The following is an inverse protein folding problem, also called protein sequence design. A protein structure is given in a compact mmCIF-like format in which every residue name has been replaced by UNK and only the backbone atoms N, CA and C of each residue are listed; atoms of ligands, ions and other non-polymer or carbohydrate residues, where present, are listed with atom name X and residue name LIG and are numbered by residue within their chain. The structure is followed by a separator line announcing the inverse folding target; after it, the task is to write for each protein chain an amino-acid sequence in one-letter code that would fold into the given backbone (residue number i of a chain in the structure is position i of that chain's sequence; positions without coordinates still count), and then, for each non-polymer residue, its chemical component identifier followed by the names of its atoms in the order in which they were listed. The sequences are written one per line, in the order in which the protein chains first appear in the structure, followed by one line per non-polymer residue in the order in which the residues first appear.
data_IF_291441649728
#
_entry.id   IF_291441649728
#
_cell.length_a   1.000
_cell.length_b   1.000
_cell.length_c   1.000
_cell.angle_alpha   90.00
_cell.angle_beta   90.00
_cell.angle_gamma   90.00
#
_symmetry.space_group_name_H-M   'P 1'
#
loop_
_entity.id
_entity.type
_entity.pdbx_description
1 polymer ?
#
# COMPACT_ATOMS: atom_id res chain seq x y z
N UNK A 1 11.26 -5.91 11.80
CA UNK A 1 12.05 -5.33 10.54
C UNK A 1 11.09 -4.57 9.69
N UNK A 2 10.99 -3.88 9.34
CA UNK A 2 10.16 -3.10 8.17
C UNK A 2 9.11 -4.43 7.32
N UNK A 3 7.94 -4.29 6.82
CA UNK A 3 7.03 -5.24 6.51
C UNK A 3 6.34 -4.81 5.20
N UNK A 4 6.42 -3.28 5.02
CA UNK A 4 5.73 -2.55 3.84
C UNK A 4 5.85 -1.44 3.49
N UNK A 5 5.95 -1.38 2.47
CA UNK A 5 6.59 -0.23 1.72
C UNK A 5 5.18 0.24 0.93
N UNK A 6 5.14 1.52 1.17
CA UNK A 6 3.70 2.42 0.48
C UNK A 6 4.59 3.39 -0.70
N UNK A 7 3.70 3.38 -1.65
CA UNK A 7 4.30 4.00 -3.24
C UNK A 7 2.70 5.16 -3.39
N UNK A 8 3.23 6.10 -4.26
CA UNK A 8 1.74 6.10 -5.03
C UNK A 8 1.29 5.15 -5.84
N UNK A 9 -0.24 5.19 -5.72
CA UNK A 9 -0.94 4.51 -6.41
C UNK A 9 -0.61 4.51 -8.38
N UNK A 10 -0.71 5.34 -8.85
CA UNK A 10 0.15 5.54 -10.30
C UNK A 10 1.70 5.00 -10.39
N UNK A 11 2.59 5.12 -9.45
CA UNK A 11 3.56 4.26 -9.97
C UNK A 11 3.24 3.08 -9.90
N UNK A 12 3.01 2.37 -8.35
CA UNK A 12 2.48 0.78 -8.07
C UNK A 12 1.92 0.29 -9.57
N UNK A 13 0.63 1.34 -10.16
CA UNK A 13 0.30 0.84 -11.26
C UNK A 13 1.00 0.69 -12.85
N UNK A 14 2.08 1.72 -12.96
CA UNK A 14 3.25 1.67 -13.76
C UNK A 14 3.76 0.26 -13.37
N UNK A 15 4.42 -0.07 -12.16
CA UNK A 15 5.02 -1.68 -11.93
C UNK A 15 4.28 -2.24 -12.42
N UNK A 16 3.17 -2.27 -12.25
CA UNK A 16 2.40 -3.83 -12.47
C UNK A 16 2.01 -3.74 -14.26
N UNK A 17 2.02 -2.86 -14.97
CA UNK A 17 2.14 -2.50 -16.02
C UNK A 17 3.45 -3.22 -16.67
N UNK A 18 4.38 -2.66 -16.06
CA UNK A 18 5.77 -3.22 -16.67
C UNK A 18 6.31 -4.71 -16.83
N UNK A 19 6.79 -5.33 -18.01
CA UNK A 19 7.05 -6.56 -18.19
C UNK A 19 8.54 -5.94 -18.40
N UNK A 20 9.10 -6.67 -17.65
CA UNK A 20 10.56 -7.10 -17.59
C UNK A 20 11.58 -7.67 -17.85
N UNK A 21 12.10 -7.94 -18.90
CA UNK A 21 12.98 -9.01 -19.71
C UNK A 21 14.59 -8.80 -18.66
N UNK A 22 15.08 -7.95 -18.40
CA UNK A 22 16.23 -7.40 -17.36
C UNK A 22 15.84 -7.51 -15.88
N UNK A 23 15.44 -8.10 -15.12
CA UNK A 23 15.10 -8.22 -13.95
C UNK A 23 14.94 -9.88 -13.66
N UNK A 24 14.42 -10.30 -14.84
CA UNK A 24 14.44 -12.02 -15.07
C UNK A 24 15.42 -12.96 -14.53
N UNK A 25 15.84 -13.38 -13.79
CA UNK A 25 17.22 -14.49 -14.11
C UNK A 25 16.99 -15.37 -15.06
N UNK A 26 16.74 -15.33 -16.16
CA UNK A 26 16.21 -15.96 -17.22
C UNK A 26 14.78 -16.57 -17.72
N UNK A 27 13.99 -16.01 -17.00
CA UNK A 27 12.50 -16.51 -16.68
C UNK A 27 11.59 -15.37 -17.47
N UNK A 28 11.20 -15.80 -18.66
CA UNK A 28 10.17 -15.48 -19.61
C UNK A 28 8.87 -14.97 -18.81
N UNK A 29 8.27 -13.33 -18.64
CA UNK A 29 7.29 -13.14 -18.63
C UNK A 29 6.89 -12.77 -16.85
N UNK A 30 7.95 -12.69 -16.15
CA UNK A 30 7.73 -11.89 -14.25
C UNK A 30 7.49 -10.40 -15.06
N UNK A 31 6.34 -10.73 -14.01
CA UNK A 31 5.96 -8.83 -14.26
C UNK A 31 7.13 -8.20 -12.97
N UNK A 32 7.45 -7.04 -13.18
CA UNK A 32 8.21 -6.06 -12.77
C UNK A 32 8.02 -5.94 -11.30
N UNK A 33 6.69 -5.53 -10.57
CA UNK A 33 6.26 -6.01 -9.17
C UNK A 33 6.17 -6.84 -8.68
N UNK A 34 6.16 -8.49 -9.26
CA UNK A 34 6.69 -9.65 -8.48
C UNK A 34 8.01 -9.79 -8.71
N UNK A 35 8.81 -9.41 -9.72
CA UNK A 35 10.20 -9.89 -9.20
C UNK A 35 10.92 -8.84 -8.32
N UNK A 36 10.25 -7.60 -8.17
CA UNK A 36 11.03 -6.77 -6.76
C UNK A 36 10.25 -7.37 -5.60
N UNK A 37 8.69 -7.98 -5.59
CA UNK A 37 8.67 -8.57 -4.45
C UNK A 37 9.34 -9.92 -4.10
N UNK A 38 9.38 -10.83 -5.20
CA UNK A 38 10.72 -11.59 -4.26
C UNK A 38 11.63 -11.57 -4.00
N UNK A 39 12.65 -10.06 -4.72
CA UNK A 39 13.84 -10.33 -4.02
C UNK A 39 13.96 -9.23 -2.69
N UNK A 40 12.98 -8.85 -2.57
CA UNK A 40 12.75 -8.10 -1.42
C UNK A 40 12.49 -8.83 -0.21
N UNK A 41 11.56 -9.78 -0.61
CA UNK A 41 11.23 -11.01 0.27
C UNK A 41 12.78 -12.70 0.39
N UNK A 42 13.03 -12.51 -0.64
CA UNK A 42 14.42 -13.28 -0.53
C UNK A 42 15.66 -12.35 0.67
N UNK A 43 15.96 -11.34 0.87
CA UNK A 43 16.48 -10.17 0.78
C UNK A 43 16.50 -10.02 2.56
N UNK A 44 14.77 -9.92 2.72
CA UNK A 44 14.50 -9.16 4.31
C UNK A 44 14.06 -10.65 5.13
N UNK A 45 13.99 -12.18 4.24
CA UNK A 45 13.62 -13.33 5.18
C UNK A 45 12.10 -12.96 5.73
N UNK A 46 11.10 -12.02 5.19
CA UNK A 46 9.83 -12.41 5.56
C UNK A 46 9.08 -11.55 4.39
N UNK A 47 7.71 -12.09 4.57
CA UNK A 47 6.90 -11.10 3.24
C UNK A 47 6.81 -9.42 3.65
N UNK A 48 7.29 -8.77 2.18
CA UNK A 48 7.08 -7.15 2.05
C UNK A 48 5.58 -7.11 1.13
N UNK A 49 5.02 -6.33 2.01
CA UNK A 49 4.04 -5.24 1.08
C UNK A 49 4.08 -4.41 0.67
N UNK A 50 4.39 -4.20 -0.59
CA UNK A 50 3.96 -2.86 -1.44
C UNK A 50 2.57 -2.93 -1.84
N UNK A 51 2.03 -1.52 -0.94
CA UNK A 51 0.82 -0.72 -1.27
C UNK A 51 0.62 -0.02 -1.42
N UNK A 52 -0.63 0.86 -2.49
CA UNK A 52 -0.77 1.75 -3.10
C UNK A 52 -1.22 2.99 -2.51
N UNK A 53 -0.89 3.88 -2.34
CA UNK A 53 -1.54 5.34 -1.54
C UNK A 53 -2.26 5.76 -2.42
N UNK A 54 -3.28 6.68 -1.80
CA UNK A 54 -4.23 7.68 -3.17
C UNK A 54 -3.28 8.65 -4.07
N UNK A 55 -3.69 8.57 -5.35
CA UNK A 55 -2.98 9.19 -6.20
C UNK A 55 -2.84 10.67 -6.18
N UNK A 56 -1.36 10.93 -6.35
CA UNK A 56 -0.97 12.23 -6.27
C UNK A 56 -0.36 12.16 -4.76
N UNK A 57 -0.60 11.53 -3.31
CA UNK A 57 -0.54 12.13 -2.24
C UNK A 57 1.28 11.85 -2.10
N UNK A 58 2.06 11.15 -2.90
CA UNK A 58 3.28 10.54 -2.49
C UNK A 58 4.89 11.44 -4.10
N UNK A 59 3.74 12.18 -4.87
CA UNK A 59 4.47 13.19 -5.58
C UNK A 59 4.47 14.58 -5.55
N UNK A 60 5.98 14.02 -5.67
CA UNK A 60 6.63 15.90 -5.63
C UNK A 60 6.98 15.73 -4.24
N UNK A 61 6.47 15.01 -3.18
CA UNK A 61 6.84 15.24 -1.66
C UNK A 61 8.39 15.22 -1.20
N UNK A 62 9.02 14.56 -2.29
CA UNK A 62 10.73 14.24 -2.19
C UNK A 62 11.13 15.42 -2.34
N UNK A 63 12.76 15.30 -1.54
CA UNK A 63 13.23 16.40 -2.28
C UNK A 63 13.59 16.69 -3.46
N UNK A 64 14.00 18.06 -4.28
CA UNK A 64 13.79 18.21 -5.20
C UNK A 64 12.55 17.74 -6.49
N UNK A 65 11.25 17.67 -6.06
CA UNK A 65 10.50 17.36 -6.42
C UNK A 65 10.28 15.93 -6.62
N UNK A 66 11.12 14.95 -6.49
CA UNK A 66 10.97 13.71 -6.31
C UNK A 66 9.55 12.93 -5.83
N UNK A 67 9.29 11.91 -6.03
CA UNK A 67 8.50 11.19 -5.56
C UNK A 67 8.68 10.47 -4.46
N UNK A 68 7.90 10.21 -3.21
CA UNK A 68 8.26 9.42 -1.90
C UNK A 68 7.61 8.79 -1.49
N UNK A 69 8.22 7.34 -1.37
CA UNK A 69 7.77 5.94 -0.76
C UNK A 69 8.16 6.00 1.00
N UNK A 70 7.27 5.33 1.42
CA UNK A 70 7.47 5.45 2.87
C UNK A 70 7.59 3.79 3.45
N UNK A 71 8.77 2.96 3.59
CA UNK A 71 9.04 2.09 4.27
C UNK A 71 8.74 1.83 5.99
N UNK A 72 8.18 0.96 6.22
CA UNK A 72 7.16 1.11 7.61
C UNK A 72 7.16 -0.49 8.44
N UNK A 73 6.97 -0.76 9.25
CA UNK A 73 6.45 -1.88 10.36
C UNK A 73 4.78 -1.56 10.62
N UNK A 74 4.45 -2.37 9.60
CA UNK A 74 2.22 -2.18 9.49
C UNK A 74 2.23 -3.50 10.88
N UNK A 75 2.17 -3.10 12.06
CA UNK A 75 1.79 -3.57 13.25
C UNK A 75 1.04 -2.60 14.10
N UNK A 76 0.28 -3.16 15.05
CA UNK A 76 -0.28 -2.18 15.68
C UNK A 76 0.81 -1.62 17.02
N UNK A 77 1.67 -2.33 16.99
CA UNK A 77 2.85 -1.94 18.53
C UNK A 77 3.16 -0.03 17.51
N UNK A 78 3.14 -0.20 16.06
CA UNK A 78 3.67 0.80 15.00
C UNK A 78 2.76 2.07 14.83
N UNK A 79 1.73 1.57 14.33
CA UNK A 79 0.73 2.15 13.58
C UNK A 79 -0.77 1.77 13.88
N UNK A 80 -1.41 2.76 13.88
CA UNK A 80 -3.27 1.81 14.41
C UNK A 80 -4.04 2.62 13.64
N UNK A 81 -4.79 2.43 13.06
CA UNK A 81 -5.78 3.07 12.64
C UNK A 81 -6.90 3.18 13.55
N UNK A 82 -7.68 4.51 14.44
CA UNK A 82 -8.13 4.86 15.22
C UNK A 82 -9.60 5.24 14.59
N UNK A 83 -10.27 4.32 15.35
CA UNK A 83 -12.15 4.33 14.58
C UNK A 83 -12.79 4.69 15.90
N UNK A 84 -13.54 5.73 15.47
CA UNK A 84 -14.88 6.06 16.53
C UNK A 84 -15.90 5.14 16.10
N UNK A 85 -15.94 4.53 14.77
CA UNK A 85 -17.08 3.68 15.07
C UNK A 85 -16.12 2.79 14.11
N UNK A 86 -15.83 1.41 14.10
CA UNK A 86 -15.13 0.94 13.22
C UNK A 86 -16.56 0.26 11.98
N UNK A 87 -15.68 -0.30 11.12
CA UNK A 87 -16.65 -0.46 10.03
C UNK A 87 -17.52 -1.95 9.97
N UNK A 88 -18.63 -1.58 9.84
CA UNK A 88 -20.43 -2.36 10.51
C UNK A 88 -21.22 -1.73 9.44
N UNK A 89 -21.92 -3.23 9.13
CA UNK A 89 -22.65 -3.24 8.25
C UNK A 89 -23.89 -3.17 8.71
N UNK A 90 -24.78 -2.29 8.43
CA UNK A 90 -26.30 -2.92 8.56
C UNK A 90 -27.43 -3.57 8.42
N UNK A 91 -28.76 -4.04 8.87
CA UNK A 91 -29.96 -4.55 8.05
C UNK A 91 -29.94 -4.87 6.73
N UNK A 92 -30.08 -5.68 5.82
CA UNK A 92 -30.19 -5.93 4.60
C UNK A 92 -31.34 -5.35 4.11
N UNK A 93 -31.68 -3.99 3.35
CA UNK A 93 -32.83 -3.51 2.63
C UNK A 93 -33.30 -4.32 0.84
N UNK A 94 -34.48 -4.39 0.95
CA UNK A 94 -34.69 -4.91 -0.68
C UNK A 94 -35.58 -3.64 -1.65
N UNK A 95 -34.49 -3.46 -2.24
CA UNK A 95 -34.69 -2.17 -3.27
C UNK A 95 -35.83 -2.32 -4.31
N UNK A 96 -35.58 -3.73 -5.00
CA UNK A 96 -36.35 -3.94 -6.06
C UNK A 96 -36.34 -5.74 -5.83
N UNK A 97 -36.99 -6.56 -6.90
CA UNK A 97 -36.96 -8.13 -7.17
C UNK A 97 -36.08 -8.36 -7.18
N UNK A 98 -34.63 -7.97 -7.84
CA UNK A 98 -33.09 -8.28 -8.22
C UNK A 98 -32.39 -7.43 -7.44
N UNK A 99 -32.76 -5.84 -6.42
CA UNK A 99 -31.28 -5.39 -5.93
C UNK A 99 -31.99 -5.32 -4.51
N UNK A 100 -30.37 -5.08 -3.83
CA UNK A 100 -30.89 -4.87 -2.21
C UNK A 100 -29.28 -3.73 -1.90
N UNK A 101 -30.16 -2.97 -0.59
CA UNK A 101 -28.75 -1.86 -0.23
C UNK A 101 -28.59 -2.93 1.01
N UNK A 102 -27.10 -2.46 1.53
CA UNK A 102 -26.83 -2.69 3.00
C UNK A 102 -25.96 -1.27 2.98
N UNK A 103 -26.34 -0.65 4.20
CA UNK A 103 -25.42 0.56 4.90
C UNK A 103 -24.29 -0.12 5.30
N UNK A 104 -23.45 0.81 5.26
CA UNK A 104 -21.79 0.21 5.86
C UNK A 104 -21.53 2.07 6.47
N UNK A 105 -21.58 1.55 7.86
CA UNK A 105 -21.52 2.64 8.74
C UNK A 105 -19.68 2.90 9.14
N UNK A 106 -19.07 3.61 9.15
CA UNK A 106 -17.85 4.22 10.01
C UNK A 106 -17.91 5.34 9.88
N UNK A 107 -16.41 5.84 11.33
CA UNK A 107 -15.87 6.88 11.43
C UNK A 107 -14.64 6.74 11.94
N UNK A 108 -13.87 6.95 10.60
CA UNK A 108 -12.26 7.29 11.04
C UNK A 108 -12.35 8.46 11.82
N UNK A 109 -11.06 8.29 12.90
CA UNK A 109 -11.00 9.31 13.84
C UNK A 109 -9.56 10.20 13.45
N UNK A 110 -8.54 8.88 12.64
CA UNK A 110 -7.33 9.01 12.23
C UNK A 110 -6.89 7.87 12.42
N UNK A 111 -4.94 8.17 12.07
CA UNK A 111 -3.80 7.42 11.99
C UNK A 111 -3.29 7.62 13.25
N UNK A 112 -2.95 6.91 14.28
CA UNK A 112 -1.69 7.46 15.17
C UNK A 112 -0.88 6.39 15.09
N UNK A 113 0.30 7.41 14.84
CA UNK A 113 1.73 6.85 14.66
C UNK A 113 2.26 6.70 16.14
N UNK A 114 2.79 5.26 16.99
CA UNK A 114 3.02 4.76 17.81
C UNK A 114 4.89 5.09 18.45
N UNK A 115 5.68 4.88 16.79
CA UNK A 115 6.43 4.35 16.99
C UNK A 115 7.36 5.22 15.41
N UNK A 116 8.07 6.67 15.62
CA UNK A 116 8.12 7.20 14.23
C UNK A 116 9.68 6.61 13.95
N UNK A 117 10.29 6.11 14.64
CA UNK A 117 11.87 5.43 14.21
C UNK A 117 11.57 4.21 13.53
N UNK A 118 10.01 3.90 13.27
CA UNK A 118 10.25 2.45 12.29
C UNK A 118 9.45 3.30 11.56
N UNK A 119 9.75 4.36 10.83
CA UNK A 119 9.43 4.85 9.36
C UNK A 119 10.45 5.49 9.17
N UNK A 120 10.91 4.96 7.31
CA UNK A 120 11.91 5.50 6.42
C UNK A 120 11.16 6.36 5.14
N UNK A 121 11.78 7.06 5.10
CA UNK A 121 11.14 8.11 3.75
C UNK A 121 12.37 7.65 2.95
N UNK A 122 11.52 7.25 1.64
CA UNK A 122 12.98 6.94 0.09
C UNK A 122 12.28 8.09 -0.66
N UNK A 123 13.39 8.74 -1.04
CA UNK A 123 12.61 9.76 -2.15
C UNK A 123 13.66 8.92 -3.72
N UNK A 124 12.51 8.85 -4.44
CA UNK A 124 12.83 8.06 -5.70
C UNK A 124 12.08 8.73 -7.04
N UNK A 125 12.76 9.04 -8.34
CA UNK A 125 12.51 9.87 -9.10
C UNK A 125 11.74 8.44 -9.52
N UNK A 126 10.15 9.18 -10.57
CA UNK A 126 9.60 8.98 -11.37
C UNK A 126 10.08 8.82 -12.61
#
# INVERSE_FOLDING_TARGET
MPNTIAIDNMDLLTLSGLYDASITNGVSNVNALQAIKQALNELAGQDISIVGIPMGFAQGKGKGGANRACVYVNDESTVFTDWALPPTTGDVFQRSPLSWEIPVEAQFTGAIIRKLDRFVYVDYKS
#
